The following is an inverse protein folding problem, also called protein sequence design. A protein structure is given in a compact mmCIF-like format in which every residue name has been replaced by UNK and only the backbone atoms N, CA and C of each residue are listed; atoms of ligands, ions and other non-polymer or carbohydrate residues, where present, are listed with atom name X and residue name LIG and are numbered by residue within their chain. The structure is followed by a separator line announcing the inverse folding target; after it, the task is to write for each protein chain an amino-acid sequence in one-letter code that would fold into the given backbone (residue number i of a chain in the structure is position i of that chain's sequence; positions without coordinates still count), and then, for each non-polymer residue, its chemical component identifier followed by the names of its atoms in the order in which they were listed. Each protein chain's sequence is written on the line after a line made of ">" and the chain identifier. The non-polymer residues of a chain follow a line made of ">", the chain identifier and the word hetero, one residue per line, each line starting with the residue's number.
data_IF_240184887653
#
_entry.id   IF_240184887653
#
_cell.length_a   1.000
_cell.length_b   1.000
_cell.length_c   1.000
_cell.angle_alpha   90.00
_cell.angle_beta   90.00
_cell.angle_gamma   90.00
#
_symmetry.space_group_name_H-M   'P 1'
#
loop_
_entity.id
_entity.type
_entity.pdbx_description
1 polymer ?
#
# COMPACT_ATOMS: atom_id res chain seq x y z
N UNK A 1 0.53 -8.36 9.59
CA UNK A 1 -0.50 -7.57 9.18
C UNK A 1 -0.98 -6.47 8.61
N UNK A 2 -2.01 -6.83 7.40
CA UNK A 2 -2.33 -5.35 6.55
C UNK A 2 -2.06 -3.97 7.73
N UNK A 3 -1.73 -3.35 7.51
CA UNK A 3 -1.36 -1.81 7.87
C UNK A 3 -2.85 -0.88 6.81
N UNK A 4 -4.14 -1.03 7.52
CA UNK A 4 -4.68 -0.30 6.92
C UNK A 4 -4.85 1.34 6.61
N UNK A 5 -4.12 2.07 8.14
CA UNK A 5 -4.06 2.68 8.74
C UNK A 5 -3.11 3.65 7.64
N UNK A 6 -2.19 2.89 7.03
CA UNK A 6 -0.57 3.28 6.21
C UNK A 6 -1.52 3.10 4.99
N UNK A 7 -2.20 2.51 4.78
CA UNK A 7 -2.93 2.38 3.04
C UNK A 7 -3.84 3.70 2.93
N UNK A 8 -4.66 4.17 4.06
CA UNK A 8 -5.93 4.62 4.59
C UNK A 8 -5.16 6.30 4.01
N UNK A 9 -4.15 6.69 4.43
CA UNK A 9 -3.08 8.07 4.84
C UNK A 9 -2.58 8.12 3.34
N UNK A 10 -2.14 6.86 2.60
CA UNK A 10 -1.36 7.03 1.08
C UNK A 10 -2.06 7.42 0.51
N UNK A 11 -3.73 7.10 0.35
CA UNK A 11 -4.04 6.98 -0.38
C UNK A 11 -4.98 8.22 -0.03
N UNK A 12 -5.08 8.96 0.89
CA UNK A 12 -5.48 10.35 1.10
C UNK A 12 -4.12 11.59 0.83
N UNK A 13 -3.18 11.34 0.96
CA UNK A 13 -1.80 12.03 0.19
C UNK A 13 -1.74 11.96 -1.11
N UNK A 14 -1.95 10.59 -1.99
CA UNK A 14 -1.59 10.70 -3.41
C UNK A 14 -2.33 11.68 -4.24
N UNK A 15 -4.44 11.95 -3.03
CA UNK A 15 -4.96 12.67 -3.41
C UNK A 15 -4.72 14.10 -3.35
N UNK A 16 -4.20 14.74 -2.68
CA UNK A 16 -4.02 15.83 -2.13
C UNK A 16 -2.85 16.17 -3.23
N UNK A 17 -1.69 15.35 -3.50
CA UNK A 17 -0.40 15.90 -4.65
C UNK A 17 -1.44 15.82 -5.41
N UNK A 18 -1.92 14.85 -6.29
CA UNK A 18 -2.32 14.89 -7.41
C UNK A 18 -3.16 16.14 -7.67
N UNK A 19 -3.59 16.79 -6.48
CA UNK A 19 -4.62 18.61 -6.78
C UNK A 19 -3.55 19.40 -6.59
N UNK A 20 -2.36 19.49 -6.27
CA UNK A 20 -1.28 20.23 -5.57
C UNK A 20 -1.79 21.23 -4.37
N UNK A 21 -2.92 20.10 -3.19
CA UNK A 21 -3.27 20.74 -2.47
C UNK A 21 -2.42 20.93 -1.10
N UNK A 22 -2.01 21.83 -0.75
CA UNK A 22 -1.22 21.05 1.15
C UNK A 22 -2.25 20.77 1.67
N UNK A 23 -1.49 20.34 3.05
CA UNK A 23 -2.21 20.35 4.22
C UNK A 23 -3.18 21.44 5.18
N UNK A 24 -2.14 22.92 5.00
CA UNK A 24 -2.51 24.05 4.98
C UNK A 24 -3.77 24.38 4.49
N UNK A 25 -3.93 24.32 3.54
CA UNK A 25 -5.15 24.40 2.00
C UNK A 25 -6.16 23.84 2.23
N UNK A 26 -6.01 22.16 2.71
CA UNK A 26 -6.91 20.96 2.77
C UNK A 26 -7.72 21.84 4.31
N UNK A 27 -6.70 22.26 5.18
CA UNK A 27 -7.52 22.90 6.54
C UNK A 27 -8.02 23.84 6.43
N UNK A 28 -8.17 25.00 5.71
CA UNK A 28 -9.00 26.10 4.99
C UNK A 28 -9.61 25.31 4.27
N UNK A 29 -9.85 24.87 3.12
CA UNK A 29 -11.48 24.16 2.94
C UNK A 29 -12.21 23.34 3.46
N UNK A 30 -11.39 22.75 4.34
CA UNK A 30 -12.70 22.24 5.07
C UNK A 30 -13.29 23.10 6.31
N UNK A 31 -12.74 24.03 6.67
CA UNK A 31 -13.48 25.23 7.42
C UNK A 31 -14.39 26.06 7.03
N UNK A 32 -13.87 26.50 5.52
CA UNK A 32 -15.09 27.01 4.84
C UNK A 32 -16.32 25.97 4.09
N UNK A 33 -16.15 24.77 4.72
CA UNK A 33 -16.91 24.17 4.27
C UNK A 33 -17.76 23.51 5.94
N UNK A 34 -17.91 24.23 6.85
CA UNK A 34 -18.15 24.00 8.36
C UNK A 34 -17.49 23.05 9.13
N UNK A 35 -16.11 22.67 8.66
CA UNK A 35 -15.48 21.78 10.13
C UNK A 35 -14.99 23.05 10.58
N UNK A 36 -14.58 22.08 11.99
CA UNK A 36 -13.53 23.28 12.78
C UNK A 36 -12.24 22.54 12.95
N UNK A 37 -11.60 22.51 12.03
CA UNK A 37 -10.00 21.64 12.07
C UNK A 37 -9.03 22.68 12.47
N UNK A 38 -7.26 22.43 12.82
CA UNK A 38 -6.64 23.26 13.07
C UNK A 38 -5.45 22.23 11.89
N UNK A 39 -4.64 23.30 11.49
CA UNK A 39 -3.52 22.70 10.97
C UNK A 39 -2.92 21.20 11.84
N UNK A 40 -2.85 21.40 13.07
CA UNK A 40 -2.33 20.51 13.99
C UNK A 40 -3.22 18.97 13.82
N UNK A 41 -4.54 19.41 14.18
CA UNK A 41 -5.45 18.22 14.13
C UNK A 41 -5.20 17.59 12.99
N UNK A 42 -5.36 17.61 11.73
CA UNK A 42 -4.98 17.58 10.60
C UNK A 42 -3.92 16.68 10.11
N UNK A 43 -2.97 17.52 10.32
CA UNK A 43 -1.59 16.96 10.42
C UNK A 43 -1.42 15.60 11.19
N UNK A 44 -1.90 15.53 12.54
CA UNK A 44 -1.88 14.25 13.35
C UNK A 44 -2.70 13.21 12.92
N UNK A 45 -4.02 13.98 12.32
CA UNK A 45 -5.22 12.36 11.67
C UNK A 45 -3.67 11.79 10.96
N UNK A 46 -3.76 12.97 9.18
CA UNK A 46 -3.42 12.14 8.43
C UNK A 46 -1.72 11.36 8.80
N UNK A 47 -1.15 11.91 9.70
CA UNK A 47 0.30 10.91 9.78
C UNK A 47 0.06 9.94 10.67
N UNK A 48 -1.09 9.61 10.82
CA UNK A 48 -1.26 8.30 12.29
C UNK A 48 -1.88 7.48 11.33
N UNK A 49 -2.80 8.34 10.40
CA UNK A 49 -4.30 7.04 9.41
C UNK A 49 -5.33 6.51 10.12
N UNK A 50 -5.81 6.99 11.38
CA UNK A 50 -6.11 7.08 12.12
C UNK A 50 -7.42 8.37 12.07
N UNK A 51 -8.89 8.97 11.63
CA UNK A 51 -9.39 9.40 11.21
C UNK A 51 -10.89 9.06 10.96
N UNK A 52 -12.01 9.59 10.89
CA UNK A 52 -13.48 9.08 10.61
C UNK A 52 -13.26 9.15 9.11
N UNK A 53 -14.13 8.11 8.86
CA UNK A 53 -14.95 8.19 7.64
C UNK A 53 -15.79 9.24 7.46
N UNK A 54 -16.10 9.86 7.84
CA UNK A 54 -16.72 11.33 7.94
C UNK A 54 -15.57 12.52 7.05
N UNK A 55 -14.54 12.32 8.02
CA UNK A 55 -13.23 13.66 7.88
C UNK A 55 -12.70 12.94 6.62
N UNK A 56 -12.29 11.74 5.85
CA UNK A 56 -12.14 11.03 4.99
C UNK A 56 -12.72 11.75 3.65
N UNK A 57 -14.44 11.42 3.50
CA UNK A 57 -14.68 12.16 2.89
C UNK A 57 -15.30 13.52 2.38
N UNK A 58 -15.24 14.63 3.53
CA UNK A 58 -14.58 15.64 3.90
C UNK A 58 -13.52 16.31 3.13
N UNK A 59 -12.24 15.34 3.42
CA UNK A 59 -11.14 15.63 2.69
C UNK A 59 -11.13 15.93 1.00
N UNK A 60 -11.95 14.17 0.50
CA UNK A 60 -12.17 14.36 -0.85
C UNK A 60 -12.89 14.94 -1.14
N UNK A 61 -14.14 15.46 -0.27
CA UNK A 61 -15.14 16.22 -1.27
C UNK A 61 -14.70 17.66 -1.52
N UNK A 62 -14.25 18.38 -0.57
CA UNK A 62 -13.64 19.78 -0.19
C UNK A 62 -12.55 20.18 -1.03
N UNK A 63 -11.61 18.98 -1.60
CA UNK A 63 -10.50 19.35 -2.73
C UNK A 63 -11.02 18.66 -4.26
N UNK A 64 -12.17 18.37 -4.18
CA UNK A 64 -13.14 18.10 -5.80
C UNK A 64 -12.28 16.64 -6.23
N UNK A 65 -12.16 15.37 -4.74
CA UNK A 65 -12.15 14.03 -5.80
C UNK A 65 -13.48 13.21 -5.84
N UNK A 66 -13.33 12.88 -6.75
CA UNK A 66 -15.26 12.25 -7.06
C UNK A 66 -14.86 10.52 -7.59
N UNK A 67 -13.30 10.22 -7.43
CA UNK A 67 -13.21 8.69 -7.36
C UNK A 67 -12.04 8.72 -7.15
N UNK A 68 -11.87 7.54 -5.83
CA UNK A 68 -10.82 6.82 -5.36
C UNK A 68 -10.52 5.19 -5.91
N UNK A 69 -9.25 4.89 -6.16
CA UNK A 69 -9.06 3.59 -6.82
C UNK A 69 -8.11 2.99 -5.79
N UNK A 70 -8.89 1.97 -5.01
CA UNK A 70 -8.01 0.87 -4.23
C UNK A 70 -6.86 0.20 -4.27
N UNK A 71 -6.01 0.53 -4.67
CA UNK A 71 -4.82 -0.88 -5.07
C UNK A 71 -4.62 -2.36 -4.14
N UNK A 72 -5.10 -3.37 -4.42
CA UNK A 72 -4.28 -4.34 -4.12
C UNK A 72 -2.71 -4.59 -4.04
N UNK A 73 -1.91 -4.04 -3.46
CA UNK A 73 -0.67 -4.64 -3.15
C UNK A 73 -0.58 -6.10 -2.94
N UNK A 74 -0.71 -6.90 -3.70
CA UNK A 74 0.23 -8.38 -3.65
C UNK A 74 0.82 -8.11 -3.40
N UNK A 75 1.68 -8.36 -2.69
CA UNK A 75 3.22 -8.81 -2.52
C UNK A 75 3.84 -9.44 -3.46
N UNK A 76 4.29 -9.22 -4.25
CA UNK A 76 5.00 -10.24 -5.62
C UNK A 76 6.10 -10.98 -5.12
N UNK A 77 5.50 -11.31 -3.61
CA UNK A 77 6.93 -12.14 -3.05
C UNK A 77 6.34 -13.47 -2.63
N UNK A 78 5.76 -14.09 -3.97
CA UNK A 78 5.47 -15.63 -4.12
C UNK A 78 5.72 -16.33 -5.55
N UNK A 79 6.85 -15.59 -5.71
CA UNK A 79 7.31 -15.95 -7.01
C UNK A 79 8.83 -16.80 -6.77
N UNK A 80 9.66 -17.02 -5.97
CA UNK A 80 10.88 -17.41 -5.91
C UNK A 80 10.59 -19.39 -4.89
N UNK A 81 9.61 -19.81 -5.11
CA UNK A 81 9.43 -21.02 -4.20
C UNK A 81 9.38 -22.49 -5.22
N UNK A 82 9.33 -21.96 -6.56
CA UNK A 82 8.96 -23.12 -7.88
C UNK A 82 9.86 -23.45 -8.74
N UNK A 83 11.50 -22.43 -8.11
CA UNK A 83 12.55 -23.42 -9.47
C UNK A 83 13.64 -24.04 -8.80
N UNK A 84 13.20 -24.71 -7.36
CA UNK A 84 13.86 -25.45 -6.87
C UNK A 84 13.15 -27.34 -6.70
N UNK A 85 12.05 -27.44 -7.27
CA UNK A 85 11.52 -28.48 -7.12
C UNK A 85 11.31 -29.38 -8.83
N UNK A 86 12.49 -29.29 -9.15
CA UNK A 86 13.05 -30.89 -10.38
C UNK A 86 14.72 -30.45 -10.90
N UNK A 87 15.04 -30.99 -9.90
CA UNK A 87 16.16 -32.25 -10.14
C UNK A 87 16.59 -34.00 -9.68
N UNK A 88 15.30 -33.99 -10.20
CA UNK A 88 15.39 -35.52 -9.44
C UNK A 88 16.55 -36.57 -10.92
N UNK A 89 17.63 -36.88 -10.65
CA UNK A 89 18.46 -37.68 -11.25
C UNK A 89 19.24 -37.66 -12.55
N UNK A 90 20.54 -37.51 -12.35
CA UNK A 90 21.01 -38.37 -13.25
C UNK A 90 21.44 -39.79 -12.48
N UNK A 91 20.54 -41.02 -12.95
CA UNK A 91 21.24 -42.46 -12.39
C UNK A 91 22.51 -42.59 -13.48
N UNK A 92 23.65 -42.40 -12.27
CA UNK A 92 25.17 -43.08 -12.19
C UNK A 92 25.37 -44.47 -12.16
N UNK A 93 24.97 -45.41 -13.87
CA UNK A 93 25.27 -46.66 -13.79
C UNK A 93 26.80 -46.93 -13.19
N UNK A 94 27.00 -47.33 -12.11
CA UNK A 94 28.74 -48.15 -11.79
C UNK A 94 28.64 -49.58 -12.40
N UNK A 95 29.05 -49.46 -13.77
CA UNK A 95 29.39 -51.10 -13.98
C UNK A 95 30.87 -51.23 -13.39
N UNK A 96 30.58 -51.79 -12.42
CA UNK A 96 32.10 -52.83 -12.23
C UNK A 96 32.29 -53.84 -13.04
N UNK A 97 32.82 -53.89 -14.14
CA UNK A 97 33.93 -55.03 -14.55
C UNK A 97 34.68 -55.40 -13.75
N UNK A 98 34.98 -56.31 -12.77
CA UNK A 98 35.71 -57.67 -12.70
C UNK A 98 36.35 -58.24 -13.68
N UNK A 99 37.77 -58.30 -13.86
CA UNK A 99 38.37 -58.78 -14.35
C UNK A 99 39.04 -59.57 -13.87
N UNK A 100 38.40 -61.22 -13.92
CA UNK A 100 39.48 -62.22 -13.12
C UNK A 100 40.59 -62.45 -13.90
N UNK A 101 41.56 -62.90 -13.31
CA UNK A 101 42.70 -63.56 -14.15
C UNK A 101 43.24 -64.10 -13.12
#
# INVERSE_FOLDING_TARGET
>A
MLDWNNKVKRILKSELVKRGVSTEDLTVLLNENGCSETKSSVDSKISRGTFSASFFMQCLFVIGCTKIEIEEYRSNLMSTERSNLMVAESTVDYNTTNHEN
#
